data_IF_109545685869
#
_entry.id   IF_109545685869
#
_cell.length_a   1.000
_cell.length_b   1.000
_cell.length_c   1.000
_cell.angle_alpha   90.00
_cell.angle_beta   90.00
_cell.angle_gamma   90.00
#
_symmetry.space_group_name_H-M   'P 1'
#
loop_
_entity.id
_entity.type
_entity.pdbx_description
1 polymer ?
#
# COMPACT_ATOMS: atom_id res chain seq x y z
N UNK A 1 -7.04 15.22 -21.37
CA UNK A 1 -7.51 13.91 -22.18
C UNK A 1 -6.65 13.11 -21.30
N UNK A 2 -7.68 11.84 -20.75
CA UNK A 2 -6.91 11.15 -20.43
C UNK A 2 -6.18 10.20 -20.70
N UNK A 3 -4.54 9.96 -19.76
CA UNK A 3 -3.77 9.73 -20.63
C UNK A 3 -3.98 7.98 -20.44
N UNK A 4 -3.54 7.53 -21.96
CA UNK A 4 -4.06 6.16 -22.20
C UNK A 4 -3.21 4.84 -20.98
N UNK A 5 -3.34 3.84 -20.89
CA UNK A 5 -2.46 3.38 -19.59
C UNK A 5 -1.25 2.89 -20.59
N UNK A 6 -0.53 2.76 -19.91
CA UNK A 6 1.00 1.69 -20.18
C UNK A 6 0.64 0.54 -20.72
N UNK A 7 1.03 -0.18 -21.46
CA UNK A 7 1.23 -1.30 -21.99
C UNK A 7 2.42 -2.21 -22.87
N UNK A 8 3.41 -1.26 -22.41
CA UNK A 8 4.99 -1.57 -22.40
C UNK A 8 5.51 -2.38 -21.11
N UNK A 9 5.73 -3.52 -21.03
CA UNK A 9 6.06 -4.29 -20.18
C UNK A 9 7.08 -3.73 -19.14
N UNK A 10 8.12 -3.18 -19.75
CA UNK A 10 9.38 -3.12 -19.37
C UNK A 10 8.68 -1.33 -18.28
N UNK A 11 8.29 -0.79 -19.09
CA UNK A 11 7.68 0.47 -18.25
C UNK A 11 6.69 0.36 -16.98
N UNK A 12 6.01 -1.03 -17.28
CA UNK A 12 5.22 -1.10 -16.08
C UNK A 12 6.10 -1.94 -15.20
N UNK A 13 7.04 -2.92 -15.15
CA UNK A 13 7.86 -3.28 -14.02
C UNK A 13 8.57 -2.82 -13.21
N UNK A 14 8.88 -1.38 -14.00
CA UNK A 14 9.77 -0.44 -13.39
C UNK A 14 9.58 0.62 -12.59
N UNK A 15 7.95 1.19 -12.87
CA UNK A 15 7.14 1.90 -12.20
C UNK A 15 6.34 0.78 -11.19
N UNK A 16 6.43 -0.22 -10.74
CA UNK A 16 5.26 -0.90 -9.52
C UNK A 16 6.02 -0.30 -7.92
N UNK A 17 5.06 -0.08 -7.65
CA UNK A 17 5.21 0.51 -6.33
C UNK A 17 5.66 -0.24 -5.35
N UNK A 18 6.74 0.50 -4.87
CA UNK A 18 8.04 -0.95 -4.08
C UNK A 18 7.67 -0.21 -2.51
N UNK A 19 6.86 0.84 -1.81
CA UNK A 19 6.64 1.11 -0.32
C UNK A 19 4.94 1.48 0.05
N UNK A 20 4.35 1.11 0.93
CA UNK A 20 3.04 1.31 0.78
C UNK A 20 2.51 2.41 2.69
N UNK A 21 2.05 2.98 2.55
CA UNK A 21 1.13 3.50 4.16
C UNK A 21 0.02 3.00 4.24
N UNK A 22 -0.34 2.27 5.49
CA UNK A 22 -1.77 2.65 6.17
C UNK A 22 -2.13 2.80 7.34
N UNK A 23 -3.25 4.04 7.34
CA UNK A 23 -2.73 4.89 8.46
C UNK A 23 -4.57 4.41 8.67
N UNK A 24 -4.36 4.18 10.33
CA UNK A 24 -5.52 4.16 10.63
C UNK A 24 -6.13 4.83 11.60
N UNK A 25 -7.55 5.10 11.51
CA UNK A 25 -8.07 5.79 11.68
C UNK A 25 -9.07 5.66 12.99
N UNK A 26 -8.92 6.59 14.23
CA UNK A 26 -10.09 6.73 14.92
C UNK A 26 -10.58 7.94 15.39
N UNK A 27 -12.05 8.40 15.63
CA UNK A 27 -12.73 9.56 16.32
C UNK A 27 -11.81 9.72 17.16
N UNK A 28 -11.51 11.16 17.72
CA UNK A 28 -10.82 11.83 18.67
C UNK A 28 -11.40 11.32 19.98
N UNK A 29 -12.71 11.53 20.03
CA UNK A 29 -13.88 11.37 21.36
C UNK A 29 -14.13 10.26 21.27
N UNK A 30 -13.87 8.82 21.03
CA UNK A 30 -14.24 7.85 20.60
C UNK A 30 -13.39 6.73 21.58
N UNK A 31 -13.58 6.95 22.36
CA UNK A 31 -12.10 5.74 23.47
C UNK A 31 -12.67 3.96 23.11
N UNK A 32 -13.99 3.82 22.52
CA UNK A 32 -14.03 2.39 21.54
C UNK A 32 -13.12 2.32 20.79
N UNK A 33 -13.21 3.36 19.61
CA UNK A 33 -12.09 3.13 18.74
C UNK A 33 -11.00 3.10 18.47
N UNK A 34 -10.14 4.35 19.54
CA UNK A 34 -9.23 4.22 20.22
C UNK A 34 -8.23 3.07 20.89
N UNK A 35 -9.39 2.71 21.17
CA UNK A 35 -8.63 1.22 22.49
C UNK A 35 -8.76 -0.27 21.26
N UNK A 36 -9.40 0.17 20.28
CA UNK A 36 -10.01 -1.12 19.14
C UNK A 36 -8.32 -0.63 17.94
N UNK A 37 -7.91 0.57 17.91
CA UNK A 37 -6.76 1.23 17.06
C UNK A 37 -6.00 0.65 17.86
N UNK A 38 -5.09 0.72 19.32
CA UNK A 38 -3.95 0.42 19.76
C UNK A 38 -4.18 -1.57 19.99
N UNK A 39 -5.30 -2.28 20.51
CA UNK A 39 -5.33 -3.51 19.68
C UNK A 39 -4.97 -4.46 18.94
N UNK A 40 -5.22 -3.25 17.46
CA UNK A 40 -4.95 -3.83 16.08
C UNK A 40 -3.46 -3.33 15.87
N UNK A 41 -2.98 -2.47 16.69
CA UNK A 41 -1.58 -2.23 16.57
C UNK A 41 -0.68 -3.00 17.44
N UNK A 42 -0.94 -3.70 18.37
CA UNK A 42 -0.39 -4.58 18.94
C UNK A 42 -0.33 -5.95 18.48
N UNK A 43 -1.43 -6.34 18.03
CA UNK A 43 -1.48 -7.37 17.35
C UNK A 43 -0.69 -7.68 15.76
N UNK A 44 -0.38 -6.42 14.91
CA UNK A 44 0.86 -6.36 13.95
C UNK A 44 2.00 -6.34 14.73
N UNK A 45 2.15 -5.59 15.45
CA UNK A 45 3.87 -5.86 16.44
C UNK A 45 3.92 -7.01 16.93
N UNK A 46 3.03 -8.20 17.42
CA UNK A 46 3.31 -9.29 17.28
C UNK A 46 3.48 -10.33 16.24
N UNK A 47 2.55 -10.01 15.14
CA UNK A 47 2.63 -10.88 14.44
C UNK A 47 3.72 -10.73 12.88
N UNK A 48 4.14 -9.17 12.84
CA UNK A 48 5.91 -9.14 12.98
C UNK A 48 6.94 -9.63 13.43
N UNK A 49 7.04 -9.87 14.82
CA UNK A 49 7.78 -10.05 15.69
C UNK A 49 7.72 -11.74 15.48
N UNK A 50 6.67 -12.70 15.08
CA UNK A 50 6.36 -14.00 14.72
C UNK A 50 6.49 -13.96 13.58
N UNK A 51 6.94 -13.05 12.31
CA UNK A 51 7.45 -13.57 10.86
C UNK A 51 6.15 -13.49 10.01
N UNK A 52 4.83 -12.97 10.59
CA UNK A 52 3.73 -13.31 9.23
C UNK A 52 4.33 -12.11 8.17
N UNK A 53 4.45 -11.38 8.37
CA UNK A 53 4.65 -10.20 7.27
C UNK A 53 5.71 -9.39 7.89
N UNK A 54 6.17 -8.28 6.83
CA UNK A 54 6.41 -7.20 7.58
C UNK A 54 5.96 -5.74 7.28
N UNK A 55 5.89 -5.44 8.58
CA UNK A 55 5.11 -4.24 8.80
C UNK A 55 5.64 -3.52 10.07
N UNK A 56 5.51 -2.32 9.85
CA UNK A 56 6.10 -1.28 10.69
C UNK A 56 5.14 0.01 11.27
N UNK A 57 4.69 -0.32 12.32
CA UNK A 57 3.85 1.01 13.27
C UNK A 57 4.42 1.81 13.19
N UNK A 58 4.74 3.30 13.09
CA UNK A 58 5.15 4.48 13.85
C UNK A 58 5.07 4.36 15.24
N UNK A 59 5.89 4.60 15.74
CA UNK A 59 6.22 5.18 17.52
C UNK A 59 5.00 6.04 17.59
N UNK A 60 4.62 6.68 17.45
CA UNK A 60 3.92 7.71 17.40
C UNK A 60 2.67 7.67 16.72
N UNK A 61 1.19 7.80 18.47
CA UNK A 61 -0.24 8.15 17.82
C UNK A 61 -0.74 9.28 17.83
N UNK A 62 -0.95 9.68 16.93
CA UNK A 62 -2.04 11.11 16.83
C UNK A 62 -2.88 11.00 17.26
N UNK A 63 -3.33 11.89 18.45
CA UNK A 63 -4.63 11.47 19.28
C UNK A 63 -5.49 12.72 18.43
N UNK A 64 -4.85 13.71 17.98
CA UNK A 64 -5.73 14.77 16.89
C UNK A 64 -5.07 15.05 16.03
N UNK A 65 -5.85 15.13 14.67
CA UNK A 65 -5.14 15.85 13.54
C UNK A 65 -3.63 16.46 12.85
N UNK A 66 -3.46 15.54 12.49
CA UNK A 66 -2.05 16.29 11.93
C UNK A 66 -1.73 15.74 10.46
N UNK A 67 -1.05 16.58 9.93
CA UNK A 67 -0.51 16.80 8.19
C UNK A 67 -2.17 16.50 7.47
N UNK A 68 -2.40 15.62 6.66
CA UNK A 68 -3.56 15.07 6.00
C UNK A 68 -4.57 14.62 6.23
N UNK A 69 -4.26 14.32 7.80
CA UNK A 69 -5.23 13.10 8.31
C UNK A 69 -6.32 14.03 9.31
N UNK A 70 -7.17 14.06 8.99
CA UNK A 70 -8.35 14.75 9.77
C UNK A 70 -9.23 14.42 11.30
N UNK A 71 -8.65 13.40 11.42
CA UNK A 71 -8.79 12.63 12.68
C UNK A 71 -7.85 12.26 13.66
N UNK A 72 -7.92 11.06 14.62
CA UNK A 72 -6.86 10.61 15.44
C UNK A 72 -6.78 9.02 14.18
N UNK A 73 -5.13 9.20 13.99
CA UNK A 73 -4.23 8.46 13.57
C UNK A 73 -3.20 7.82 14.04
N UNK A 74 -2.33 6.91 13.25
CA UNK A 74 -1.32 6.33 13.18
C UNK A 74 -1.06 5.39 12.11
N UNK A 75 0.20 5.63 11.56
CA UNK A 75 0.89 4.85 10.50
C UNK A 75 1.19 3.60 10.43
N UNK A 76 1.08 2.73 9.52
CA UNK A 76 1.90 1.39 9.33
C UNK A 76 2.58 1.65 7.87
N UNK A 77 3.70 1.09 7.82
CA UNK A 77 4.99 1.02 6.98
C UNK A 77 4.70 -0.28 6.56
N UNK A 78 4.59 -0.63 5.08
CA UNK A 78 5.31 -2.06 4.82
C UNK A 78 5.75 -1.84 3.48
N UNK A 79 6.75 -2.78 2.97
CA UNK A 79 7.04 -3.03 1.78
C UNK A 79 6.32 -4.48 0.86
N UNK A 80 6.59 -3.89 -0.57
CA UNK A 80 5.72 -4.30 -1.65
C UNK A 80 5.78 -5.80 -1.45
N UNK A 81 6.56 -6.48 -0.86
CA UNK A 81 6.81 -7.51 -0.59
C UNK A 81 5.82 -8.56 0.31
N UNK A 82 5.49 -7.60 1.53
CA UNK A 82 4.32 -8.05 2.05
C UNK A 82 3.11 -7.37 2.17
N UNK A 83 3.11 -6.56 1.07
CA UNK A 83 1.77 -6.03 0.99
C UNK A 83 0.80 -6.76 0.67
N UNK A 84 0.42 -7.71 0.33
CA UNK A 84 -0.73 -8.16 0.05
C UNK A 84 -1.48 -9.03 1.31
N UNK A 85 -0.65 -9.61 2.31
CA UNK A 85 -0.42 -9.80 3.93
C UNK A 85 -1.03 -9.37 4.64
N UNK A 86 -0.37 -8.03 4.47
CA UNK A 86 -0.84 -6.86 5.69
C UNK A 86 -2.09 -6.42 5.47
N UNK A 87 -2.37 -5.97 4.05
CA UNK A 87 -3.39 -6.01 3.36
C UNK A 87 -4.86 -6.95 4.07
N UNK A 88 -4.36 -8.30 3.48
CA UNK A 88 -5.34 -9.14 3.86
C UNK A 88 -5.47 -9.16 5.52
N UNK A 89 -4.68 -9.33 6.20
CA UNK A 89 -4.97 -9.19 7.89
C UNK A 89 -5.69 -8.26 7.71
N UNK A 90 -5.59 -6.35 7.71
CA UNK A 90 -6.04 -5.60 7.92
C UNK A 90 -7.62 -5.65 7.43
N UNK A 91 -8.13 -6.33 6.36
CA UNK A 91 -8.90 -6.59 6.05
C UNK A 91 -10.12 -7.06 6.51
N UNK A 92 -9.60 -7.84 6.92
CA UNK A 92 -10.22 -9.32 7.52
C UNK A 92 -10.37 -8.73 9.68
N UNK A 93 -9.29 -7.87 9.83
CA UNK A 93 -8.82 -8.11 11.74
C UNK A 93 -9.24 -5.87 11.90
N UNK A 94 -9.80 -5.03 11.10
CA UNK A 94 -9.70 -3.71 11.46
C UNK A 94 -10.94 -3.43 12.34
N UNK A 95 -11.64 -4.46 12.00
CA UNK A 95 -12.90 -4.14 13.24
C UNK A 95 -13.50 -3.35 12.60
N UNK A 96 -14.50 -1.88 12.89
CA UNK A 96 -14.93 -1.03 12.78
C UNK A 96 -13.72 0.15 11.88
N UNK A 97 -12.55 -0.06 12.42
CA UNK A 97 -12.09 1.44 12.13
C UNK A 97 -11.76 1.17 10.33
N UNK A 98 -11.80 2.41 10.01
CA UNK A 98 -11.08 3.15 8.94
C UNK A 98 -9.20 3.40 8.47
N UNK A 99 -9.21 2.44 7.21
CA UNK A 99 -7.94 2.44 7.18
C UNK A 99 -7.33 3.02 6.10
N UNK A 100 -6.64 4.66 5.62
CA UNK A 100 -6.58 4.78 4.13
C UNK A 100 -5.02 4.29 4.06
N UNK A 101 -4.67 3.70 2.89
CA UNK A 101 -3.98 2.74 2.12
C UNK A 101 -3.14 3.62 0.91
N UNK A 102 -2.23 3.67 0.78
CA UNK A 102 -1.38 4.63 -0.29
C UNK A 102 -0.26 4.42 -0.81
N UNK A 103 0.22 4.39 -2.44
CA UNK A 103 1.80 3.97 -2.11
C UNK A 103 2.74 5.34 -1.25
N UNK A 104 4.10 4.67 -1.65
CA UNK A 104 5.25 5.98 -1.17
C UNK A 104 5.84 6.22 -2.50
N UNK A 105 5.50 7.55 -3.43
CA UNK A 105 6.23 7.76 -4.45
C UNK A 105 6.40 9.26 -3.74
N UNK A 106 7.51 10.11 -4.94
CA UNK A 106 7.86 10.78 -4.94
C UNK A 106 6.29 11.79 -5.09
N UNK A 107 5.27 11.81 -5.59
CA UNK A 107 4.25 12.19 -5.61
C UNK A 107 3.55 12.08 -4.71
N UNK A 108 4.01 12.51 -3.30
CA UNK A 108 2.72 12.66 -2.15
C UNK A 108 1.30 13.17 -2.01
N UNK A 109 1.13 14.00 -2.25
CA UNK A 109 0.10 14.45 -2.63
C UNK A 109 -1.03 13.62 -3.86
N UNK A 110 -0.66 13.20 -4.80
CA UNK A 110 -1.04 12.55 -5.84
C UNK A 110 -1.40 11.25 -4.95
N UNK A 111 -0.08 10.71 -4.37
CA UNK A 111 -0.44 9.06 -3.98
C UNK A 111 -1.99 9.19 -2.99
N UNK A 112 -2.02 10.30 -2.37
CA UNK A 112 -3.05 10.55 -1.49
C UNK A 112 -4.65 10.85 -1.84
N UNK A 113 -4.57 11.50 -2.91
CA UNK A 113 -5.38 12.07 -3.62
C UNK A 113 -5.96 11.05 -4.80
N UNK A 114 -5.40 10.58 -5.63
CA UNK A 114 -6.05 9.65 -7.00
C UNK A 114 -5.54 8.32 -6.67
N UNK A 115 -4.36 8.23 -6.14
CA UNK A 115 -3.75 6.89 -6.07
C UNK A 115 -4.15 5.64 -4.55
N UNK A 116 -4.88 6.44 -4.00
CA UNK A 116 -5.00 5.89 -2.41
C UNK A 116 -6.42 4.99 -2.92
N UNK A 117 -6.42 4.52 -1.26
CA UNK A 117 -7.57 3.17 -1.38
C UNK A 117 -8.07 3.15 0.07
N UNK A 118 -9.08 2.73 0.40
CA UNK A 118 -9.44 3.23 1.49
C UNK A 118 -10.06 1.54 2.23
N UNK A 119 -9.63 0.76 3.22
CA UNK A 119 -10.39 -0.13 3.91
C UNK A 119 -11.71 0.29 5.01
N UNK A 120 -12.90 0.21 4.47
CA UNK A 120 -13.97 0.97 5.04
C UNK A 120 -14.05 2.07 4.93
N UNK A 121 -15.27 3.08 5.52
CA UNK A 121 -15.04 4.74 5.03
C UNK A 121 -14.09 5.44 4.85
N UNK A 122 -13.94 6.26 3.89
CA UNK A 122 -13.55 7.16 3.79
C UNK A 122 -13.66 8.20 4.27
N UNK A 123 -12.47 9.12 4.35
CA UNK A 123 -12.62 10.21 5.38
C UNK A 123 -11.58 11.39 4.19
N UNK A 124 -12.06 12.26 4.45
CA UNK A 124 -12.04 14.13 3.72
C UNK A 124 -10.88 14.34 4.02
N UNK A 125 -9.68 14.33 3.55
CA UNK A 125 -8.26 14.53 3.54
C UNK A 125 -8.10 15.92 3.32
N UNK A 126 -7.19 16.52 4.26
CA UNK A 126 -6.53 17.75 4.16
C UNK A 126 -5.61 17.92 2.96
N UNK A 127 -5.51 18.36 1.76
CA UNK A 127 -4.31 17.93 0.86
C UNK A 127 -3.43 19.27 0.99
N UNK A 128 -3.96 20.28 1.53
CA UNK A 128 -3.28 21.73 1.38
C UNK A 128 -1.74 21.37 1.87
N UNK A 129 -1.75 20.63 3.09
CA UNK A 129 0.20 20.34 3.93
C UNK A 129 0.51 19.46 3.18
N UNK A 130 0.18 19.08 1.86
CA UNK A 130 1.41 17.95 1.09
C UNK A 130 1.91 18.70 0.13
N UNK A 131 3.35 18.38 -0.02
CA UNK A 131 3.78 18.94 -1.13
C UNK A 131 3.31 18.04 -2.63
N UNK A 132 3.23 18.62 -3.52
CA UNK A 132 2.96 18.48 -4.62
C UNK A 132 3.81 17.28 -5.75
N UNK A 133 5.51 17.48 -5.29
CA UNK A 133 6.07 16.39 -5.67
C UNK A 133 7.61 16.92 -4.50
N UNK A 134 8.13 15.53 -4.11
CA UNK A 134 9.14 15.64 -3.73
C UNK A 134 10.84 15.22 -4.09
N UNK A 135 11.72 15.66 -3.45
CA UNK A 135 13.28 15.68 -4.23
C UNK A 135 13.50 14.18 -4.81
N UNK A 136 13.23 13.74 -3.39
CA UNK A 136 13.54 12.59 -2.69
C UNK A 136 12.49 11.39 -2.64
N UNK A 137 12.56 10.32 -2.59
CA UNK A 137 11.68 9.07 -2.11
C UNK A 137 11.82 9.38 -0.68
N UNK A 138 10.48 9.27 -0.18
CA UNK A 138 10.13 8.88 1.36
C UNK A 138 10.65 7.63 2.22
N UNK A 139 11.96 7.34 1.68
CA UNK A 139 12.62 6.08 2.38
C UNK A 139 12.73 6.11 4.22
N UNK A 140 11.97 5.60 4.66
CA UNK A 140 11.36 4.87 6.33
C UNK A 140 12.83 4.12 6.83
N UNK A 141 12.48 2.98 6.01
CA UNK A 141 13.14 1.60 6.52
C UNK A 141 14.64 0.91 5.60
N UNK A 142 15.23 1.70 5.16
CA UNK A 142 16.63 0.71 4.68
C UNK A 142 17.55 0.19 5.75
N UNK A 143 17.47 -0.06 6.45
CA UNK A 143 18.25 -1.25 7.22
C UNK A 143 17.24 -2.64 6.78
N UNK A 144 15.92 -2.25 6.36
CA UNK A 144 15.47 -3.88 6.91
C UNK A 144 16.21 -4.45 5.10
N UNK A 145 15.96 -3.66 3.52
CA UNK A 145 16.72 -4.15 2.78
C UNK A 145 15.38 -4.69 1.58
N UNK A 146 14.51 -4.34 1.77
CA UNK A 146 13.24 -4.38 1.42
C UNK A 146 12.46 -3.00 0.62
N UNK A 147 11.71 -3.34 0.06
CA UNK A 147 10.98 -2.13 -0.85
C UNK A 147 12.07 -1.53 -1.67
N UNK A 148 12.61 0.00 -1.65
CA UNK A 148 12.94 0.76 -2.40
C UNK A 148 14.41 0.45 -2.11
N UNK A 149 15.24 -0.47 -1.19
CA UNK A 149 16.32 -0.86 -0.76
C UNK A 149 16.90 -2.22 -1.32
N UNK A 150 15.38 -3.04 -1.64
CA UNK A 150 15.82 -4.42 -1.62
C UNK A 150 16.44 -4.94 -3.07
N UNK A 151 17.65 -5.66 -3.24
CA UNK A 151 18.24 -6.14 -4.11
C UNK A 151 18.33 -7.46 -4.48
N UNK A 152 17.22 -8.37 -4.52
CA UNK A 152 16.42 -9.22 -4.68
C UNK A 152 15.93 -9.12 -6.22
N UNK A 153 16.88 -10.01 -7.23
CA UNK A 153 17.02 -9.29 -8.59
C UNK A 153 15.35 -9.27 -9.15
N UNK A 154 15.07 -8.33 -9.69
CA UNK A 154 13.84 -8.51 -10.48
C UNK A 154 13.57 -10.04 -11.72
N UNK A 155 12.69 -11.18 -12.21
CA UNK A 155 12.71 -11.63 -13.23
C UNK A 155 12.82 -10.80 -14.51
N UNK A 156 13.74 -11.38 -14.77
CA UNK A 156 14.26 -11.12 -16.68
C UNK A 156 12.99 -10.85 -17.40
N UNK A 157 12.99 -10.14 -18.34
CA UNK A 157 11.71 -9.89 -19.29
C UNK A 157 11.53 -10.93 -20.19
N UNK A 158 12.66 -11.78 -20.44
CA UNK A 158 12.31 -13.10 -20.97
C UNK A 158 11.68 -13.94 -20.73
N UNK A 159 12.11 -13.91 -19.41
CA UNK A 159 11.23 -14.95 -18.47
C UNK A 159 10.15 -14.51 -17.94
N UNK A 160 9.60 -13.34 -17.94
CA UNK A 160 8.24 -12.79 -17.68
C UNK A 160 7.14 -13.14 -18.63
N UNK A 161 7.96 -12.82 -20.43
CA UNK A 161 7.71 -12.89 -21.47
C UNK A 161 6.81 -14.39 -21.54
N UNK A 162 7.97 -15.48 -21.17
CA UNK A 162 7.18 -17.04 -20.62
C UNK A 162 6.39 -17.54 -20.44
N UNK A 163 6.84 -16.48 -18.75
CA UNK A 163 5.36 -16.80 -18.39
C UNK A 163 3.98 -16.07 -18.73
N UNK A 164 4.23 -14.83 -19.28
CA UNK A 164 2.67 -14.48 -19.90
C UNK A 164 1.79 -15.17 -20.98
N UNK A 165 3.16 -15.73 -21.67
CA UNK A 165 2.37 -17.14 -23.17
C UNK A 165 2.24 -18.18 -22.43
N UNK A 166 2.27 -18.63 -20.98
CA UNK A 166 1.96 -19.81 -20.23
C UNK A 166 0.11 -19.59 -19.49
N UNK A 167 0.46 -18.16 -19.24
CA UNK A 167 -0.78 -17.46 -18.60
C UNK A 167 -2.06 -18.04 -19.82
N UNK A 168 -1.41 -16.96 -20.69
CA UNK A 168 -2.51 -16.70 -22.11
C UNK A 168 -2.89 -18.07 -22.22
N UNK A 169 -2.01 -19.47 -22.44
CA UNK A 169 -2.40 -20.55 -23.21
C UNK A 169 -3.09 -21.50 -22.31
N UNK A 170 -2.99 -21.15 -20.76
CA UNK A 170 -3.98 -21.94 -19.94
C UNK A 170 -5.52 -21.30 -20.37
N UNK A 171 -5.39 -20.04 -20.27
CA UNK A 171 -6.76 -19.19 -20.32
C UNK A 171 -7.48 -19.24 -21.58
N UNK A 172 -6.93 -20.07 -22.84
CA UNK A 172 -7.61 -20.84 -23.85
C UNK A 172 -9.17 -21.47 -23.37
N UNK A 173 -8.70 -22.41 -22.81
CA UNK A 173 -9.67 -23.22 -22.03
C UNK A 173 -10.47 -22.69 -20.95
N UNK A 174 -10.57 -21.58 -20.62
CA UNK A 174 -11.24 -20.75 -19.41
C UNK A 174 -12.37 -19.93 -20.00
N UNK A 175 -13.34 -20.69 -19.96
CA UNK A 175 -14.68 -19.79 -20.48
C UNK A 175 -14.71 -18.75 -20.45
N UNK A 176 -14.65 -18.60 -19.17
CA UNK A 176 -14.96 -16.68 -18.28
C UNK A 176 -13.67 -16.01 -18.58
N UNK A 177 -12.48 -16.30 -19.27
CA UNK A 177 -11.95 -15.51 -19.42
C UNK A 177 -11.78 -15.06 -20.53
N UNK A 178 -11.50 -13.13 -20.48
CA UNK A 178 -11.19 -12.77 -21.65
C UNK A 178 -10.30 -12.74 -22.06
N UNK A 179 -9.29 -12.67 -23.67
CA UNK A 179 -8.46 -13.59 -24.08
C UNK A 179 -8.07 -11.63 -24.59
N UNK A 180 -6.66 -12.14 -24.32
CA UNK A 180 -6.04 -10.81 -24.65
C UNK A 180 -5.97 -10.86 -26.52
N UNK A 181 -6.08 -9.17 -26.78
CA UNK A 181 -6.19 -8.71 -27.92
C UNK A 181 -4.83 -8.71 -28.67
N UNK A 182 -4.88 -9.32 -29.85
CA UNK A 182 -3.74 -9.76 -30.71
C UNK A 182 -3.22 -8.44 -31.31
N UNK A 183 -1.82 -8.36 -31.13
CA UNK A 183 -1.12 -7.15 -31.11
C UNK A 183 -1.02 -6.33 -32.61
#
# INVERSE_FOLDING_TARGET
MAKKPSTDLKTVLESEIKEWHFHIYFHQANAEEHHAAMQLRDAVLRLRRDGAFIAVPLFRVNTDPIGPHPVGSYEIWAPSETFSSVFSYLCMNRGQLSILVHPLTREEREDHELRSAWIGPSFPLDLTKLPLRSDEIPLQYPSLKVGYTSKVPFMNLEDRAALGANVERVLLNEKDAARAPIP
#
